data_IF_778182717468
#
_entry.id   IF_778182717468
#
_cell.length_a   1.000
_cell.length_b   1.000
_cell.length_c   1.000
_cell.angle_alpha   90.00
_cell.angle_beta   90.00
_cell.angle_gamma   90.00
#
_symmetry.space_group_name_H-M   'P 1'
#
loop_
_entity.id
_entity.type
_entity.pdbx_description
1 polymer ?
#
# COMPACT_ATOMS: atom_id res chain seq x y z
N UNK A 1 -10.95 -6.62 -18.75
CA UNK A 1 -10.23 -6.57 -17.35
C UNK A 1 -8.64 -5.73 -17.63
N UNK A 2 -8.38 -4.71 -16.67
CA UNK A 2 -7.23 -4.21 -16.99
C UNK A 2 -5.83 -5.15 -16.59
N UNK A 3 -4.64 -4.87 -16.96
CA UNK A 3 -3.44 -5.70 -16.78
C UNK A 3 -2.93 -5.24 -15.18
N UNK A 4 -3.43 -4.09 -14.81
CA UNK A 4 -3.31 -3.41 -13.63
C UNK A 4 -4.34 -3.88 -12.28
N UNK A 5 -5.28 -4.10 -13.25
CA UNK A 5 -6.05 -4.79 -12.25
C UNK A 5 -5.79 -6.88 -11.56
N UNK A 6 -4.99 -6.62 -12.56
CA UNK A 6 -4.68 -8.38 -12.52
C UNK A 6 -3.45 -8.77 -11.58
N UNK A 7 -2.49 -7.34 -11.92
CA UNK A 7 -1.32 -7.36 -11.17
C UNK A 7 -1.59 -7.28 -9.64
N UNK A 8 -2.70 -6.24 -9.25
CA UNK A 8 -3.33 -5.98 -8.07
C UNK A 8 -3.90 -6.96 -7.38
N UNK A 9 -4.96 -7.68 -8.20
CA UNK A 9 -5.49 -8.70 -7.57
C UNK A 9 -4.52 -9.31 -7.18
N UNK A 10 -3.36 -10.33 -8.28
CA UNK A 10 -2.58 -11.44 -7.49
C UNK A 10 -1.64 -10.84 -6.82
N UNK A 11 -1.04 -9.06 -6.42
CA UNK A 11 -0.05 -8.77 -5.35
C UNK A 11 -1.29 -9.05 -4.02
N UNK A 12 -2.11 -8.71 -4.25
CA UNK A 12 -3.03 -8.97 -2.77
C UNK A 12 -3.64 -10.62 -2.36
N UNK A 13 -3.68 -11.50 -3.52
CA UNK A 13 -3.55 -12.60 -3.12
C UNK A 13 -2.16 -13.02 -2.09
N UNK A 14 -1.21 -12.83 -2.86
CA UNK A 14 0.01 -12.69 -2.43
C UNK A 14 0.30 -12.30 -0.65
N UNK A 15 0.03 -11.06 -0.69
CA UNK A 15 -0.05 -10.29 0.67
C UNK A 15 -1.05 -11.23 1.31
N UNK A 16 -2.32 -11.58 1.63
CA UNK A 16 -3.06 -12.23 2.29
C UNK A 16 -2.54 -13.54 2.56
N UNK A 17 -2.09 -14.20 1.99
CA UNK A 17 -0.99 -15.73 2.00
C UNK A 17 0.05 -15.06 3.18
N UNK A 18 0.53 -14.35 3.39
CA UNK A 18 1.66 -13.50 4.09
C UNK A 18 1.09 -13.24 5.33
N UNK A 19 -0.39 -13.05 5.22
CA UNK A 19 -0.76 -12.73 6.55
C UNK A 19 -1.56 -11.23 6.66
N UNK A 20 -1.34 -10.18 5.83
CA UNK A 20 -1.74 -8.86 5.33
C UNK A 20 -3.07 -9.27 4.90
N UNK A 21 -3.96 -9.39 5.25
CA UNK A 21 -5.42 -9.97 4.42
C UNK A 21 -6.37 -8.46 4.65
N UNK A 22 -5.75 -7.21 5.16
CA UNK A 22 -6.61 -6.02 5.54
C UNK A 22 -5.96 -5.35 4.03
N UNK A 23 -5.20 -5.60 3.54
CA UNK A 23 -4.66 -4.70 1.86
C UNK A 23 -6.18 -4.61 0.96
N UNK A 24 -6.74 -3.31 0.98
CA UNK A 24 -7.68 -3.28 -0.29
C UNK A 24 -7.09 -2.29 -1.89
N UNK A 25 -7.75 -2.10 -2.14
CA UNK A 25 -7.73 -1.55 -3.63
C UNK A 25 -8.91 -0.28 -3.30
N UNK A 26 -8.23 0.71 -4.21
CA UNK A 26 -8.39 2.10 -3.94
C UNK A 26 -9.60 2.47 -5.21
N UNK A 27 -10.10 1.92 -6.03
CA UNK A 27 -10.90 2.12 -6.87
C UNK A 27 -10.24 2.38 -8.14
N UNK A 28 -8.95 2.41 -8.14
CA UNK A 28 -8.08 3.00 -9.69
C UNK A 28 -7.96 2.11 -10.55
N UNK A 29 -8.25 0.57 -9.71
CA UNK A 29 -7.71 -0.28 -10.44
C UNK A 29 -6.18 -1.01 -10.40
N UNK A 30 -5.34 0.01 -10.27
CA UNK A 30 -3.73 0.14 -9.92
C UNK A 30 -3.19 0.15 -9.02
N UNK A 31 -3.61 0.50 -7.64
CA UNK A 31 -3.34 1.07 -6.52
C UNK A 31 -4.05 0.14 -5.13
N UNK A 32 -3.15 -0.69 -4.50
CA UNK A 32 -3.84 -1.54 -2.99
C UNK A 32 -2.69 -0.46 -2.00
N UNK A 33 -3.93 0.17 -1.16
CA UNK A 33 -3.88 0.33 0.04
C UNK A 33 -3.45 -0.67 0.90
N UNK A 34 -1.79 -0.99 1.78
CA UNK A 34 -1.39 -2.03 2.44
C UNK A 34 -1.80 -1.89 3.74
N UNK A 35 -1.06 -0.51 4.42
CA UNK A 35 -1.72 -0.26 5.65
C UNK A 35 -1.65 1.68 5.38
N UNK A 36 -1.83 2.13 6.73
CA UNK A 36 -1.90 3.88 7.03
C UNK A 36 -0.34 4.09 6.58
N UNK A 37 -0.40 5.02 5.12
CA UNK A 37 1.13 5.32 4.92
C UNK A 37 1.99 4.48 3.98
N UNK A 38 1.56 3.23 4.08
CA UNK A 38 1.99 2.16 3.03
C UNK A 38 0.70 1.95 1.82
N UNK A 39 1.37 2.33 0.88
CA UNK A 39 0.55 1.76 -0.37
C UNK A 39 1.66 1.54 -1.71
N UNK A 40 1.25 0.21 -2.87
CA UNK A 40 1.50 -0.11 -3.84
C UNK A 40 0.97 0.01 -5.06
N UNK A 41 1.24 0.68 -6.38
CA UNK A 41 0.82 0.66 -6.80
C UNK A 41 1.43 0.26 -8.30
N UNK A 42 0.65 -1.36 -9.07
CA UNK A 42 1.17 -1.24 -10.40
C UNK A 42 1.21 -0.11 -11.67
N UNK A 43 2.18 0.12 -11.94
CA UNK A 43 2.23 1.09 -13.32
C UNK A 43 3.61 0.65 -14.52
N UNK A 44 3.03 0.93 -15.47
CA UNK A 44 4.34 0.56 -16.80
C UNK A 44 4.81 -0.80 -16.41
N UNK A 45 4.40 -2.16 -15.88
CA UNK A 45 4.56 -3.38 -15.75
C UNK A 45 5.41 -3.02 -14.56
N UNK A 46 5.44 -2.59 -13.41
CA UNK A 46 6.12 -2.81 -12.49
C UNK A 46 5.56 -2.24 -11.06
N UNK A 47 5.88 -3.15 -10.26
CA UNK A 47 5.27 -2.07 -8.51
C UNK A 47 6.20 -1.35 -8.32
N UNK A 48 5.44 -0.53 -7.71
CA UNK A 48 6.16 0.71 -7.08
C UNK A 48 5.16 0.85 -5.46
N UNK A 49 6.05 1.13 -4.46
CA UNK A 49 5.52 1.25 -3.07
C UNK A 49 5.85 2.70 -2.71
N UNK A 50 4.73 3.22 -1.63
CA UNK A 50 5.28 4.22 -0.71
C UNK A 50 5.00 3.81 0.80
N UNK A 51 5.89 4.44 1.40
CA UNK A 51 5.64 4.73 2.81
C UNK A 51 6.09 5.93 2.99
N UNK A 52 4.43 6.75 3.38
CA UNK A 52 4.54 8.28 3.82
C UNK A 52 5.02 9.29 2.59
N UNK A 53 5.92 9.77 2.61
CA UNK A 53 6.58 10.35 1.88
C UNK A 53 7.79 9.73 0.75
N UNK A 54 8.30 8.89 1.26
CA UNK A 54 9.24 7.93 0.64
C UNK A 54 8.96 6.92 -0.09
N UNK A 55 9.71 6.89 -2.01
CA UNK A 55 8.82 6.51 -2.40
C UNK A 55 10.26 4.91 -2.91
N UNK A 56 9.71 4.25 -2.84
CA UNK A 56 10.63 2.96 -3.42
C UNK A 56 10.07 2.22 -5.01
N UNK A 57 11.02 1.32 -5.64
CA UNK A 57 10.37 0.81 -6.41
C UNK A 57 10.73 -0.54 -6.45
N UNK A 58 9.83 -1.55 -6.61
CA UNK A 58 10.48 -3.15 -6.48
C UNK A 58 10.76 -3.32 -8.66
N UNK A 59 12.36 -4.04 -8.23
CA UNK A 59 12.97 -4.03 -9.24
C UNK A 59 12.40 -5.21 -10.55
N UNK A 60 11.50 -5.80 -10.14
CA UNK A 60 10.64 -7.31 -10.72
C UNK A 60 9.26 -6.64 -10.66
N UNK A 61 8.66 -7.97 -11.81
CA UNK A 61 7.02 -7.92 -11.82
C UNK A 61 6.81 -8.56 -10.96
N UNK A 62 6.94 -9.54 -10.81
CA UNK A 62 7.31 -10.98 -9.66
C UNK A 62 5.57 -10.01 -8.35
N UNK A 63 4.53 -10.88 -8.70
CA UNK A 63 3.65 -10.51 -7.22
C UNK A 63 4.51 -10.86 -6.13
N UNK A 64 4.40 -12.13 -6.03
CA UNK A 64 5.45 -12.80 -4.80
C UNK A 64 6.46 -11.88 -4.32
N UNK A 65 7.61 -11.71 -4.76
CA UNK A 65 8.60 -11.10 -4.50
C UNK A 65 8.27 -9.78 -4.58
N UNK A 66 7.00 -8.70 -4.68
CA UNK A 66 6.70 -7.49 -4.15
C UNK A 66 5.98 -7.77 -2.82
N UNK A 67 5.21 -8.54 -3.22
CA UNK A 67 4.56 -9.01 -1.76
C UNK A 67 5.52 -9.48 -0.60
N UNK A 68 6.30 -10.16 -0.72
CA UNK A 68 7.73 -10.38 0.82
C UNK A 68 8.05 -9.41 1.07
N UNK A 69 8.69 -8.24 -0.04
CA UNK A 69 9.23 -7.13 0.47
C UNK A 69 8.29 -5.77 1.46
N UNK A 70 7.05 -5.90 0.73
CA UNK A 70 5.85 -5.38 1.51
C UNK A 70 5.22 -5.94 2.49
N UNK A 71 5.02 -7.19 2.96
CA UNK A 71 4.66 -7.26 3.91
C UNK A 71 5.91 -7.37 5.09
N UNK A 72 7.22 -7.53 4.88
CA UNK A 72 8.30 -7.19 5.93
C UNK A 72 8.26 -5.88 6.49
N UNK A 73 7.59 -5.02 5.44
CA UNK A 73 7.94 -3.42 5.55
C UNK A 73 6.70 -3.38 6.37
N UNK A 74 5.33 -3.96 6.10
CA UNK A 74 4.58 -3.76 7.17
C UNK A 74 4.66 -4.13 8.43
N UNK A 75 5.27 -5.19 8.70
CA UNK A 75 5.32 -5.42 9.80
C UNK A 75 6.72 -4.75 10.57
N UNK A 76 7.53 -4.23 10.08
CA UNK A 76 8.19 -3.37 10.87
C UNK A 76 8.40 -2.51 11.28
N UNK A 77 7.13 -1.75 10.31
CA UNK A 77 6.10 -0.78 10.72
C UNK A 77 5.02 -0.56 11.97
N UNK A 78 4.63 -2.18 11.65
CA UNK A 78 3.73 -2.40 12.88
C UNK A 78 4.37 -2.31 14.25
N UNK A 79 6.16 -2.87 14.41
CA UNK A 79 6.76 -3.25 15.89
C UNK A 79 7.43 -1.52 15.53
N UNK A 80 7.51 -0.72 15.52
CA UNK A 80 7.96 0.55 15.11
C UNK A 80 7.40 1.54 14.46
N UNK A 81 5.92 1.97 15.22
CA UNK A 81 4.67 2.81 14.51
C UNK A 81 5.82 4.30 14.49
N UNK A 82 6.44 4.37 12.90
CA UNK A 82 6.89 5.75 13.19
C UNK A 82 6.31 7.20 13.47
N UNK A 83 6.56 8.33 14.09
CA UNK A 83 5.94 9.54 14.26
C UNK A 83 5.30 10.43 13.46
N UNK A 84 5.37 9.85 12.20
CA UNK A 84 4.88 10.62 11.15
C UNK A 84 2.95 10.00 10.93
N UNK A 85 3.30 8.86 11.54
CA UNK A 85 1.85 8.21 11.57
C UNK A 85 0.82 8.92 12.62
N UNK A 86 1.14 9.81 13.54
CA UNK A 86 0.21 10.16 14.71
C UNK A 86 -0.09 11.64 13.72
N UNK A 87 1.03 12.27 12.70
CA UNK A 87 0.92 13.52 12.14
C UNK A 87 -0.21 12.91 11.15
N UNK A 88 -0.19 11.63 10.40
CA UNK A 88 -1.31 11.38 9.61
C UNK A 88 -2.27 10.85 10.04
N UNK A 89 -2.79 10.17 10.82
CA UNK A 89 -4.05 9.57 11.99
C UNK A 89 -4.48 11.37 12.36
N UNK A 90 -3.96 11.98 13.03
CA UNK A 90 -4.33 13.15 13.33
C UNK A 90 -5.34 14.03 12.36
N UNK A 91 -4.67 13.92 10.28
CA UNK A 91 -5.34 14.16 9.40
C UNK A 91 -6.54 13.63 9.29
N UNK A 92 -6.17 12.31 9.00
CA UNK A 92 -7.18 11.41 9.15
C UNK A 92 -8.78 11.47 10.06
N UNK A 93 -8.01 11.65 11.10
CA UNK A 93 -9.36 11.75 12.10
C UNK A 93 -9.83 13.28 12.53
N UNK A 94 -8.88 14.38 11.82
CA UNK A 94 -9.49 15.67 12.19
C UNK A 94 -10.20 16.00 10.50
N UNK A 95 -10.19 15.27 9.82
CA UNK A 95 -11.07 15.13 8.55
C UNK A 95 -12.54 15.28 7.95
N UNK A 96 -13.36 15.42 9.85
CA UNK A 96 -14.71 15.93 9.68
C UNK A 96 -14.91 17.25 9.24
N UNK A 97 -15.44 17.10 8.07
CA UNK A 97 -15.44 18.01 7.31
C UNK A 97 -16.11 19.34 8.17
N UNK A 98 -14.83 20.20 7.99
CA UNK A 98 -15.61 21.98 8.11
C UNK A 98 -15.62 22.13 6.80
N UNK A 99 -16.47 22.76 6.60
CA UNK A 99 -17.00 23.19 6.06
C UNK A 99 -16.36 23.70 4.32
N UNK A 100 -16.90 23.31 3.37
CA UNK A 100 -16.87 23.58 1.96
C UNK A 100 -17.38 25.12 1.74
N UNK A 101 -17.00 26.13 1.61
CA UNK A 101 -17.63 26.86 1.15
C UNK A 101 -18.69 27.01 -0.11
#
# INVERSE_FOLDING_TARGET
>A
MSESRVAVEKLRAELAALGVADAYEIGDEATLSVWIGLVVTFRDGFYRWREGAVKCRHLGTDPAGCAVRVARRHAELKADVPPWWEELDRVLRGGAAGGYP
#
